data_IF_797188047192
#
_entry.id   IF_797188047192
#
_cell.length_a   1.000
_cell.length_b   1.000
_cell.length_c   1.000
_cell.angle_alpha   90.00
_cell.angle_beta   90.00
_cell.angle_gamma   90.00
#
_symmetry.space_group_name_H-M   'P 1'
#
loop_
_entity.id
_entity.type
_entity.pdbx_description
1 polymer ?
#
# COMPACT_ATOMS: atom_id res chain seq x y z
N UNK A 1 32.28 -7.85 0.06
CA UNK A 1 30.83 -8.95 -0.59
C UNK A 1 30.28 -7.87 -1.77
N UNK A 2 30.05 -8.81 -2.71
CA UNK A 2 29.15 -8.18 -3.80
C UNK A 2 28.04 -7.59 -3.50
N UNK A 3 27.27 -6.53 -4.43
CA UNK A 3 26.40 -6.09 -4.37
C UNK A 3 25.12 -7.22 -3.83
N UNK A 4 25.13 -8.38 -4.66
CA UNK A 4 24.19 -8.82 -4.50
C UNK A 4 24.01 -9.98 -3.33
N UNK A 5 25.23 -10.34 -2.71
CA UNK A 5 25.32 -10.67 -0.97
C UNK A 5 24.94 -9.90 -0.09
N UNK A 6 25.27 -8.59 -0.57
CA UNK A 6 24.85 -7.49 0.29
C UNK A 6 23.05 -7.77 0.58
N UNK A 7 22.19 -7.08 -0.87
CA UNK A 7 20.96 -7.94 -0.45
C UNK A 7 20.35 -8.82 0.41
N UNK A 8 21.25 -9.61 -0.35
CA UNK A 8 20.38 -11.18 0.58
C UNK A 8 21.23 -11.28 1.92
N UNK A 9 21.87 -10.19 2.63
CA UNK A 9 22.19 -9.96 3.85
C UNK A 9 20.51 -9.17 4.35
N UNK A 10 20.25 -8.11 3.61
CA UNK A 10 19.29 -7.26 4.28
C UNK A 10 17.85 -8.07 4.02
N UNK A 11 17.90 -9.23 3.55
CA UNK A 11 16.81 -9.84 2.83
C UNK A 11 16.69 -10.87 4.33
N UNK A 12 17.81 -11.46 4.21
CA UNK A 12 18.01 -12.31 5.53
C UNK A 12 17.46 -12.09 6.92
N UNK A 13 17.51 -10.26 6.77
CA UNK A 13 17.27 -9.49 8.38
C UNK A 13 15.87 -9.09 8.15
N UNK A 14 15.16 -9.37 7.11
CA UNK A 14 14.08 -8.80 6.67
C UNK A 14 13.77 -7.13 6.87
N UNK A 15 14.91 -6.55 5.92
CA UNK A 15 15.34 -5.33 5.47
C UNK A 15 14.93 -5.08 4.19
N UNK A 16 15.03 -6.24 3.20
CA UNK A 16 14.66 -6.05 2.44
C UNK A 16 13.64 -7.34 1.23
N UNK A 17 13.01 -6.89 0.62
CA UNK A 17 12.28 -8.16 -0.50
C UNK A 17 13.51 -8.96 -0.93
N UNK A 18 13.02 -10.40 -0.89
CA UNK A 18 13.86 -10.93 -1.67
C UNK A 18 13.83 -10.50 -2.94
N UNK A 19 12.13 -10.38 -3.63
CA UNK A 19 11.97 -10.44 -4.97
C UNK A 19 13.02 -9.36 -5.63
N UNK A 20 13.64 -8.19 -4.73
CA UNK A 20 14.41 -7.18 -4.85
C UNK A 20 16.16 -7.39 -5.08
N UNK A 21 16.40 -8.65 -5.17
CA UNK A 21 17.65 -9.12 -4.77
C UNK A 21 18.34 -9.04 -6.57
N UNK A 22 18.43 -7.93 -6.82
CA UNK A 22 18.79 -7.73 -8.49
C UNK A 22 20.35 -7.57 -8.84
N UNK A 23 21.47 -7.29 -7.75
CA UNK A 23 22.57 -7.06 -7.64
C UNK A 23 22.87 -5.53 -8.26
N UNK A 24 21.74 -4.49 -7.98
CA UNK A 24 21.81 -3.10 -8.45
C UNK A 24 22.16 -2.27 -6.97
N UNK A 25 23.13 -1.60 -6.27
CA UNK A 25 22.63 -0.89 -5.66
C UNK A 25 21.97 0.52 -5.78
N UNK A 26 20.82 0.71 -5.34
CA UNK A 26 19.62 1.90 -5.47
C UNK A 26 19.08 2.37 -4.62
N UNK A 27 18.45 3.32 -4.20
CA UNK A 27 17.35 3.93 -3.28
C UNK A 27 16.84 2.92 -2.18
N UNK A 28 16.13 1.90 -2.73
CA UNK A 28 15.97 0.44 -1.57
C UNK A 28 16.94 0.01 -0.97
N UNK A 29 18.04 -0.46 -1.36
CA UNK A 29 19.07 -0.94 -0.37
C UNK A 29 19.69 0.15 0.40
N UNK A 30 19.71 1.08 -0.04
CA UNK A 30 20.18 1.90 0.88
C UNK A 30 19.18 2.21 2.17
N UNK A 31 17.91 2.58 1.47
CA UNK A 31 17.06 2.53 2.65
C UNK A 31 17.01 1.31 3.98
N UNK A 32 16.68 0.03 3.49
CA UNK A 32 16.82 -1.25 3.86
C UNK A 32 18.54 -1.64 4.80
N UNK A 33 19.59 -0.95 4.10
CA UNK A 33 20.76 -0.26 4.76
C UNK A 33 20.86 0.08 6.15
N UNK A 34 20.01 1.11 6.06
CA UNK A 34 19.43 2.13 7.41
C UNK A 34 18.93 1.42 8.15
N UNK A 35 17.87 0.39 7.57
CA UNK A 35 16.96 0.13 8.52
C UNK A 35 17.89 -1.67 9.30
N UNK A 36 18.71 -2.03 8.52
CA UNK A 36 19.26 -2.91 9.37
C UNK A 36 20.44 -2.18 9.94
N UNK A 37 21.09 -1.23 9.80
CA UNK A 37 21.96 -0.53 10.97
C UNK A 37 21.26 -0.05 12.06
N UNK A 38 20.16 0.19 12.26
CA UNK A 38 19.59 0.22 13.24
C UNK A 38 18.58 -0.49 13.84
N UNK A 39 18.78 -2.02 13.50
CA UNK A 39 18.52 -3.28 14.01
C UNK A 39 20.05 -3.52 15.09
N UNK A 40 21.05 -3.49 14.53
CA UNK A 40 22.43 -3.52 14.66
C UNK A 40 23.00 -2.82 15.57
N UNK A 41 22.38 -1.67 16.18
CA UNK A 41 22.51 -0.68 17.10
C UNK A 41 23.85 0.57 16.53
N UNK A 42 24.21 0.91 14.94
CA UNK A 42 24.86 1.41 14.56
C UNK A 42 24.42 2.46 14.24
N UNK A 43 24.82 3.70 13.43
CA UNK A 43 24.25 4.89 12.67
C UNK A 43 23.56 4.30 11.54
N UNK A 44 22.21 5.01 11.30
CA UNK A 44 21.67 4.32 10.35
C UNK A 44 21.54 5.11 9.38
N UNK A 45 23.14 5.55 8.89
CA UNK A 45 23.07 6.54 7.48
C UNK A 45 22.50 6.04 6.19
N UNK A 46 22.32 4.42 6.00
CA UNK A 46 21.92 3.67 4.81
C UNK A 46 23.32 3.81 3.90
N UNK A 47 24.51 3.78 4.44
CA UNK A 47 26.04 3.44 3.97
C UNK A 47 26.44 2.24 4.20
N UNK A 48 26.84 1.41 3.40
CA UNK A 48 27.64 0.22 3.59
C UNK A 48 28.95 -0.17 3.47
N UNK A 49 29.02 0.84 5.04
CA UNK A 49 30.80 0.86 4.80
C UNK A 49 31.41 -0.31 5.91
N UNK A 50 32.80 0.07 6.20
CA UNK A 50 33.50 -0.99 7.35
C UNK A 50 32.88 -1.52 8.55
N UNK A 51 31.81 -0.01 9.26
CA UNK A 51 31.20 0.02 10.30
C UNK A 51 30.34 -1.30 10.11
N UNK A 52 29.54 -1.16 9.20
CA UNK A 52 28.32 -1.83 8.93
C UNK A 52 28.86 -3.41 8.46
N UNK A 53 29.82 -3.67 7.84
CA UNK A 53 30.55 -4.66 7.25
C UNK A 53 31.03 -5.38 8.99
N UNK A 54 31.18 -4.58 9.68
CA UNK A 54 32.21 -5.61 11.08
C UNK A 54 30.80 -5.68 11.55
N UNK A 55 29.94 -4.84 12.36
CA UNK A 55 28.57 -4.78 13.20
C UNK A 55 28.11 -6.21 12.30
N UNK A 56 27.99 -6.43 10.98
CA UNK A 56 27.12 -7.56 10.50
C UNK A 56 27.67 -9.13 10.66
N UNK A 57 29.38 -9.07 10.42
CA UNK A 57 29.93 -10.43 11.00
C UNK A 57 30.19 -10.47 12.44
N UNK A 58 30.06 -9.45 13.29
CA UNK A 58 30.03 -9.50 14.64
C UNK A 58 28.34 -10.48 15.01
N UNK A 59 27.70 -9.72 14.73
CA UNK A 59 26.21 -10.27 14.79
C UNK A 59 25.84 -12.02 14.01
N UNK A 60 26.58 -12.31 13.27
CA UNK A 60 26.29 -13.08 12.67
C UNK A 60 27.42 -14.38 13.76
N UNK A 61 28.53 -14.21 13.64
CA UNK A 61 29.43 -14.75 14.84
C UNK A 61 28.98 -14.63 16.13
N UNK A 62 28.09 -14.09 16.33
CA UNK A 62 27.73 -13.97 18.55
C UNK A 62 26.75 -15.18 18.32
N UNK A 63 25.98 -15.66 17.26
CA UNK A 63 25.11 -16.38 17.00
C UNK A 63 23.66 -16.05 17.93
N UNK A 64 23.86 -14.74 18.32
CA UNK A 64 22.68 -13.65 18.66
C UNK A 64 21.21 -13.70 18.43
N UNK A 65 20.32 -14.31 18.63
CA UNK A 65 18.99 -13.58 17.79
C UNK A 65 18.47 -12.14 18.63
N UNK A 66 18.81 -11.47 17.69
CA UNK A 66 18.43 -10.25 17.45
C UNK A 66 16.80 -10.63 17.98
N UNK A 67 16.62 -9.90 19.47
CA UNK A 67 15.52 -9.15 19.81
C UNK A 67 14.72 -8.94 18.14
N UNK A 68 14.01 -9.39 17.57
CA UNK A 68 13.63 -8.38 15.91
C UNK A 68 12.64 -7.53 17.08
N UNK A 69 12.48 -6.45 17.01
CA UNK A 69 11.38 -5.40 17.62
C UNK A 69 10.72 -5.75 16.59
N UNK A 70 9.82 -6.34 17.85
CA UNK A 70 8.39 -6.60 17.09
C UNK A 70 8.12 -5.21 16.05
N UNK A 71 7.66 -5.28 14.61
CA UNK A 71 7.24 -5.24 13.50
C UNK A 71 5.91 -3.95 14.01
N UNK A 72 6.58 -3.13 14.66
CA UNK A 72 5.64 -1.93 15.11
C UNK A 72 5.19 -1.46 13.94
N UNK A 73 5.47 -1.70 12.75
CA UNK A 73 5.37 -1.47 11.70
C UNK A 73 3.64 -1.79 11.28
N UNK A 74 2.93 -0.65 10.40
CA UNK A 74 1.87 -0.77 10.31
C UNK A 74 1.53 -1.63 9.04
N UNK A 75 0.56 -2.08 8.13
CA UNK A 75 0.56 -2.96 6.92
C UNK A 75 1.01 -1.57 5.97
N UNK A 76 0.89 -0.56 6.39
CA UNK A 76 1.07 0.58 5.26
C UNK A 76 2.73 0.43 5.22
N UNK A 77 3.57 0.23 6.20
CA UNK A 77 5.09 0.08 5.39
C UNK A 77 5.10 -0.91 4.11
N UNK A 78 4.66 -1.56 3.82
CA UNK A 78 4.13 -3.01 3.10
C UNK A 78 3.44 -2.58 1.68
N UNK A 79 2.97 -1.13 1.98
CA UNK A 79 2.78 -1.03 0.58
C UNK A 79 3.30 0.46 -0.35
N UNK A 80 3.21 0.06 -1.27
CA UNK A 80 4.84 0.22 -2.35
C UNK A 80 3.95 1.82 -3.28
N UNK A 81 2.68 1.97 -3.48
CA UNK A 81 2.32 2.70 -4.10
C UNK A 81 1.42 4.04 -3.66
N UNK A 82 0.83 3.67 -2.55
CA UNK A 82 -0.42 4.47 -2.09
C UNK A 82 -0.14 4.79 -0.11
N UNK A 83 -0.27 5.72 -0.04
CA UNK A 83 -0.48 6.23 1.36
C UNK A 83 -1.97 5.93 2.01
N UNK A 84 -1.92 6.66 3.46
CA UNK A 84 -2.76 6.69 4.10
C UNK A 84 -4.30 7.85 3.48
N UNK A 85 -3.38 8.56 3.50
CA UNK A 85 -3.84 9.91 3.15
C UNK A 85 -4.56 10.19 2.09
N UNK A 86 -4.48 9.27 0.67
CA UNK A 86 -5.28 9.10 -0.37
C UNK A 86 -6.30 8.35 -0.13
N UNK A 87 -6.51 7.59 0.79
CA UNK A 87 -7.83 6.97 1.07
C UNK A 87 -9.52 8.03 1.58
N UNK A 88 -8.65 8.98 2.24
CA UNK A 88 -9.29 10.10 2.94
C UNK A 88 -10.87 10.05 2.28
N UNK A 89 -11.62 10.14 3.47
CA UNK A 89 -12.77 11.18 3.01
C UNK A 89 -12.93 12.35 2.46
N UNK A 90 -14.12 12.32 1.43
CA UNK A 90 -13.67 14.34 0.47
C UNK A 90 -14.62 14.79 0.91
N UNK A 91 -15.14 14.54 2.22
CA UNK A 91 -16.44 15.52 2.64
C UNK A 91 -15.58 17.34 2.81
N UNK A 92 -14.59 17.05 2.98
CA UNK A 92 -13.92 18.78 3.26
C UNK A 92 -14.07 19.55 1.52
N UNK A 93 -14.17 18.75 0.84
CA UNK A 93 -14.18 19.21 -0.46
C UNK A 93 -15.86 20.05 -1.05
N UNK A 94 -16.42 19.19 -0.29
CA UNK A 94 -18.24 19.55 -0.84
C UNK A 94 -18.49 20.42 0.08
N UNK A 95 -18.07 20.81 1.16
CA UNK A 95 -18.38 22.31 2.54
C UNK A 95 -17.28 22.31 2.84
N UNK A 96 -17.67 24.10 3.12
CA UNK A 96 -16.37 24.82 4.02
C UNK A 96 -16.08 24.02 5.38
N UNK A 97 -17.42 23.78 5.91
CA UNK A 97 -16.87 22.69 7.40
C UNK A 97 -17.02 21.27 6.88
N UNK A 98 -16.24 20.18 7.16
CA UNK A 98 -15.89 19.06 7.27
C UNK A 98 -16.99 17.91 8.06
N UNK A 99 -17.59 17.06 7.57
CA UNK A 99 -18.21 16.24 8.69
C UNK A 99 -17.29 14.80 9.29
N UNK A 100 -16.26 15.18 8.82
CA UNK A 100 -15.47 14.13 9.57
C UNK A 100 -14.34 14.82 9.32
N UNK A 101 -13.35 13.96 10.40
CA UNK A 101 -11.67 14.75 10.24
C UNK A 101 -11.00 13.93 8.77
N UNK A 102 -11.83 13.41 8.13
CA UNK A 102 -10.97 12.59 7.20
C UNK A 102 -11.22 11.10 7.33
N UNK A 103 -11.27 10.30 8.32
CA UNK A 103 -10.82 8.90 8.73
C UNK A 103 -12.24 8.40 9.60
N UNK A 104 -13.80 8.49 9.17
CA UNK A 104 -14.66 7.98 9.86
C UNK A 104 -14.61 6.39 10.00
N UNK A 105 -13.87 6.05 9.36
CA UNK A 105 -13.25 4.54 9.73
C UNK A 105 -11.66 4.69 8.87
N UNK A 106 -11.48 3.23 9.55
CA UNK A 106 -9.92 3.03 8.72
C UNK A 106 -10.15 2.71 7.35
N UNK A 107 -9.20 2.65 6.07
CA UNK A 107 -8.95 1.76 5.19
C UNK A 107 -8.51 0.33 5.06
N UNK A 108 -9.51 -0.17 5.50
CA UNK A 108 -9.33 -2.10 5.48
C UNK A 108 -8.18 -2.30 4.52
N UNK A 109 -7.22 -3.33 5.01
CA UNK A 109 -6.08 -3.41 4.82
C UNK A 109 -5.93 -4.58 3.40
N UNK A 110 -6.86 -5.25 3.92
CA UNK A 110 -7.29 -6.08 2.51
C UNK A 110 -7.86 -5.06 1.04
N UNK A 111 -8.34 -4.03 1.23
CA UNK A 111 -8.82 -2.99 0.50
C UNK A 111 -7.35 -2.39 -0.27
N UNK A 112 -6.76 -1.94 0.63
CA UNK A 112 -5.15 -1.47 -0.01
C UNK A 112 -4.27 -2.58 -0.53
N UNK A 113 -4.41 -3.58 0.35
CA UNK A 113 -3.44 -4.43 -0.88
C UNK A 113 -4.14 -4.85 -2.28
N UNK A 114 -5.23 -4.87 -2.03
CA UNK A 114 -5.94 -5.26 -3.34
C UNK A 114 -5.57 -3.72 -4.50
N UNK A 115 -5.74 -2.68 -4.30
CA UNK A 115 -5.66 -1.60 -4.85
C UNK A 115 -4.11 -1.36 -5.33
N UNK A 116 -3.29 -1.51 -4.60
CA UNK A 116 -1.75 -1.82 -4.55
C UNK A 116 -1.18 -2.88 -5.84
N UNK A 117 -1.46 -4.16 -5.71
CA UNK A 117 -1.95 -5.13 -6.43
C UNK A 117 -2.28 -4.45 -8.10
N UNK A 118 -3.23 -4.46 -7.95
CA UNK A 118 -4.25 -3.46 -9.30
C UNK A 118 -3.04 -2.48 -10.04
N UNK A 119 -2.58 -1.93 -9.18
CA UNK A 119 -1.14 -1.04 -9.56
C UNK A 119 -0.47 -1.15 -9.83
N UNK A 120 0.10 -2.47 -9.24
CA UNK A 120 1.58 -3.06 -9.92
C UNK A 120 1.56 -3.74 -10.98
N UNK A 121 0.30 -4.05 -11.36
CA UNK A 121 -0.18 -5.12 -12.73
C UNK A 121 0.01 -4.37 -13.90
N UNK A 122 -1.28 -2.89 -13.32
CA UNK A 122 -1.35 -1.98 -14.87
C UNK A 122 0.13 -1.35 -15.61
N UNK A 123 1.19 -1.17 -14.32
CA UNK A 123 2.19 -0.47 -14.26
C UNK A 123 2.70 1.01 -14.58
N UNK A 124 0.73 1.73 -14.43
CA UNK A 124 0.67 3.09 -14.56
C UNK A 124 0.08 3.64 -13.33
N UNK A 125 0.52 4.70 -13.08
CA UNK A 125 0.33 5.45 -11.78
C UNK A 125 -1.45 5.56 -11.76
N UNK A 126 -1.64 5.08 -10.84
CA UNK A 126 -3.22 4.58 -10.33
C UNK A 126 -3.65 5.73 -8.80
N UNK A 127 -4.75 6.09 -9.22
CA UNK A 127 -4.65 7.32 -8.07
C UNK A 127 -6.49 7.20 -7.73
N UNK A 128 -6.88 7.15 -6.16
CA UNK A 128 -8.10 6.93 -5.50
C UNK A 128 -8.63 8.79 -6.11
N UNK A 129 -10.07 8.31 -6.31
CA UNK A 129 -10.66 9.31 -7.20
C UNK A 129 -11.51 9.96 -5.98
N UNK A 130 -11.17 11.67 -5.93
CA UNK A 130 -11.19 12.76 -5.15
C UNK A 130 -12.52 13.61 -5.44
N UNK A 131 -13.36 13.64 -6.93
CA UNK A 131 -14.53 13.63 -7.16
C UNK A 131 -15.52 13.19 -7.18
N UNK A 132 -16.16 13.31 -6.36
CA UNK A 132 -17.46 12.20 -5.94
C UNK A 132 -17.31 10.83 -5.74
N UNK A 133 -16.10 10.44 -5.93
CA UNK A 133 -15.82 8.96 -5.02
C UNK A 133 -14.49 9.26 -4.07
N UNK A 134 -13.99 8.24 -3.76
CA UNK A 134 -13.26 8.02 -2.55
C UNK A 134 -12.49 6.78 -2.50
N UNK A 135 -11.70 6.71 -1.11
CA UNK A 135 -11.31 5.57 -0.23
C UNK A 135 -12.61 5.36 0.99
N UNK A 136 -12.54 6.05 2.14
CA UNK A 136 -13.52 5.76 2.64
C UNK A 136 -14.33 6.83 2.36
N UNK A 137 -15.78 7.04 3.63
CA UNK A 137 -16.84 7.62 3.02
C UNK A 137 -17.03 8.12 4.71
N UNK A 138 -18.12 9.42 5.27
CA UNK A 138 -18.16 9.48 6.41
C UNK A 138 -20.35 9.22 5.66
N UNK A 139 -20.79 8.89 6.57
CA UNK A 139 -22.38 8.96 5.86
C UNK A 139 -22.72 9.94 5.57
N UNK A 140 -22.69 11.18 5.84
CA UNK A 140 -23.13 12.63 5.04
C UNK A 140 -22.33 12.55 3.57
N UNK A 141 -21.06 12.16 3.63
CA UNK A 141 -20.36 11.99 2.01
C UNK A 141 -21.17 11.39 1.40
N UNK A 142 -21.53 9.70 2.35
CA UNK A 142 -21.69 8.82 1.65
C UNK A 142 -23.51 9.40 0.73
N UNK A 143 -24.28 9.75 1.48
CA UNK A 143 -25.51 10.61 0.80
C UNK A 143 -25.29 11.48 -0.15
N UNK A 144 -24.43 12.35 0.43
CA UNK A 144 -24.11 13.76 -0.37
C UNK A 144 -23.89 13.38 -2.24
N UNK A 145 -23.02 12.19 -1.71
CA UNK A 145 -22.46 11.47 -3.51
C UNK A 145 -23.66 10.27 -4.20
N UNK A 146 -24.85 10.36 -3.20
CA UNK A 146 -25.91 9.45 -4.54
C UNK A 146 -25.77 7.89 -3.71
N UNK A 147 -24.88 7.90 -2.58
CA UNK A 147 -24.15 6.14 -2.43
C UNK A 147 -25.19 5.18 -1.69
N UNK A 148 -25.17 4.40 -1.55
CA UNK A 148 -26.24 3.54 -1.38
C UNK A 148 -26.10 3.37 0.45
N UNK A 149 -27.19 3.16 1.04
CA UNK A 149 -26.61 3.24 3.10
C UNK A 149 -25.86 2.03 3.50
N UNK A 150 -25.68 0.92 2.52
CA UNK A 150 -24.97 0.14 2.87
C UNK A 150 -23.35 -0.24 2.04
N UNK A 151 -23.06 0.88 1.48
CA UNK A 151 -21.98 1.45 0.35
C UNK A 151 -20.61 0.97 1.70
N UNK A 152 -19.71 -0.38 0.76
CA UNK A 152 -18.67 -0.30 1.49
C UNK A 152 -17.17 0.45 1.43
N UNK A 153 -17.58 1.65 0.78
CA UNK A 153 -16.74 3.03 1.69
C UNK A 153 -16.88 3.26 3.14
N UNK A 154 -18.08 3.09 3.56
CA UNK A 154 -18.47 3.46 4.99
C UNK A 154 -18.13 2.73 6.11
N UNK A 155 -17.68 1.25 5.53
CA UNK A 155 -16.92 0.57 6.32
C UNK A 155 -15.37 0.62 5.52
N UNK A 156 -14.38 1.18 4.92
CA UNK A 156 -13.63 1.11 4.18
C UNK A 156 -13.10 -0.15 3.62
N UNK A 157 -13.94 -0.68 3.27
CA UNK A 157 -13.71 -1.28 2.42
C UNK A 157 -13.71 -1.52 0.52
N UNK A 158 -13.83 -0.03 0.15
CA UNK A 158 -14.27 0.12 -1.44
C UNK A 158 -13.60 1.27 -1.54
N UNK A 159 -12.94 1.57 -2.38
CA UNK A 159 -12.26 2.17 -3.33
C UNK A 159 -12.75 2.52 -5.09
N UNK A 160 -12.57 4.18 -5.35
CA UNK A 160 -13.18 4.42 -6.48
C UNK A 160 -11.11 4.55 -7.40
N UNK A 161 -11.06 4.31 -8.54
CA UNK A 161 -10.04 4.21 -8.91
C UNK A 161 -10.04 4.83 -10.61
N UNK A 162 -8.80 5.88 -10.52
CA UNK A 162 -8.89 5.97 -11.87
C UNK A 162 -7.31 6.27 -12.19
N UNK A 163 -7.16 6.07 -14.03
CA UNK A 163 -5.71 5.95 -14.11
C UNK A 163 -5.63 6.15 -15.55
N UNK A 164 -4.66 6.50 -16.32
CA UNK A 164 -4.50 7.11 -17.93
C UNK A 164 -4.50 5.56 -18.42
N UNK A 165 -5.45 4.49 -18.01
CA UNK A 165 -5.12 3.58 -18.74
C UNK A 165 -7.09 3.77 -18.59
N UNK A 166 -7.93 3.03 -19.93
CA UNK A 166 -9.30 2.83 -20.20
C UNK A 166 -9.62 2.06 -18.86
N UNK A 167 -11.03 2.67 -18.56
CA UNK A 167 -11.81 2.10 -17.58
C UNK A 167 -11.84 0.73 -18.34
N UNK A 168 -11.59 0.20 -18.98
CA UNK A 168 -11.93 -1.27 -19.40
C UNK A 168 -10.79 -2.20 -19.20
N UNK A 169 -9.51 -1.44 -19.59
CA UNK A 169 -8.36 -2.37 -19.02
C UNK A 169 -7.99 -2.21 -17.54
N UNK A 170 -8.68 -1.38 -16.77
CA UNK A 170 -8.45 -1.31 -15.35
C UNK A 170 -9.21 -2.19 -14.94
N UNK A 171 -10.62 -2.23 -15.11
CA UNK A 171 -11.78 -3.51 -15.17
C UNK A 171 -10.99 -4.57 -15.32
N UNK A 172 -10.19 -4.91 -16.45
CA UNK A 172 -9.95 -6.56 -16.51
C UNK A 172 -8.32 -6.85 -15.65
N UNK A 173 -7.70 -5.90 -15.19
CA UNK A 173 -6.70 -6.31 -14.43
C UNK A 173 -7.15 -6.30 -12.71
N UNK A 174 -8.71 -5.30 -12.60
CA UNK A 174 -8.78 -5.67 -11.58
C UNK A 174 -10.11 -7.06 -11.35
N UNK A 175 -10.57 -7.18 -12.40
CA UNK A 175 -11.18 -8.65 -11.78
C UNK A 175 -10.02 -9.62 -12.29
N UNK A 176 -8.61 -9.56 -12.52
CA UNK A 176 -7.46 -10.99 -12.40
C UNK A 176 -7.31 -11.05 -10.74
N UNK A 177 -7.31 -9.84 -10.72
CA UNK A 177 -6.89 -9.70 -9.05
C UNK A 177 -8.17 -9.72 -7.70
N UNK A 178 -9.35 -9.46 -7.76
CA UNK A 178 -10.37 -10.09 -7.14
C UNK A 178 -10.82 -11.17 -7.03
N UNK A 179 -11.02 -11.94 -8.84
CA UNK A 179 -11.49 -13.26 -8.97
C UNK A 179 -12.66 -13.16 -8.78
N UNK A 180 -13.03 -14.37 -8.06
CA UNK A 180 -14.61 -14.96 -7.94
C UNK A 180 -14.88 -14.27 -6.57
N UNK A 181 -14.20 -13.09 -6.45
CA UNK A 181 -14.53 -12.25 -4.50
C UNK A 181 -15.30 -11.10 -4.98
N UNK A 182 -15.72 -10.46 -3.92
CA UNK A 182 -15.56 -8.85 -3.70
C UNK A 182 -16.38 -7.95 -4.78
N UNK A 183 -16.76 -6.55 -4.96
CA UNK A 183 -17.27 -6.02 -6.04
C UNK A 183 -16.63 -5.62 -6.78
N UNK A 184 -17.12 -4.85 -7.89
CA UNK A 184 -16.64 -4.59 -9.20
C UNK A 184 -17.38 -3.66 -10.13
N UNK A 185 -17.59 -2.65 -10.13
CA UNK A 185 -17.92 -1.86 -11.14
C UNK A 185 -17.59 -0.99 -12.00
N UNK A 186 -17.81 -0.82 -12.73
CA UNK A 186 -17.11 -0.24 -14.46
C UNK A 186 -17.93 1.26 -14.99
N UNK A 187 -17.26 1.82 -14.57
CA UNK A 187 -17.64 3.82 -14.83
C UNK A 187 -17.06 4.02 -16.27
N UNK A 188 -17.49 5.31 -16.73
CA UNK A 188 -16.66 5.96 -17.64
C UNK A 188 -15.49 6.66 -17.31
N UNK A 189 -15.65 7.48 -16.48
CA UNK A 189 -14.25 7.71 -15.29
C UNK A 189 -13.52 6.77 -14.50
N UNK A 190 -13.80 5.88 -14.53
CA UNK A 190 -12.37 4.78 -13.71
C UNK A 190 -13.59 3.41 -13.38
N UNK A 191 -12.88 2.80 -12.13
CA UNK A 191 -13.43 1.46 -11.82
C UNK A 191 -13.91 1.67 -9.99
N UNK A 192 -15.17 0.92 -9.77
CA UNK A 192 -14.75 1.03 -8.38
C UNK A 192 -15.21 -0.68 -8.09
N UNK A 193 -13.82 -0.89 -6.77
CA UNK A 193 -13.22 -1.81 -6.14
C UNK A 193 -13.75 -1.84 -4.54
N UNK A 194 -14.27 -3.05 -4.77
CA UNK A 194 -15.37 -3.71 -3.44
C UNK A 194 -14.50 -4.72 -3.07
N UNK A 195 -13.66 -5.01 -1.29
CA UNK A 195 -13.54 -6.06 -0.86
C UNK A 195 -14.39 -6.82 0.39
N UNK A 196 -14.34 -7.86 0.95
CA UNK A 196 -15.06 -8.34 2.12
C UNK A 196 -16.75 -8.42 1.74
N UNK A 197 -16.90 -8.33 0.72
CA UNK A 197 -18.05 -8.12 0.38
C UNK A 197 -18.98 -9.39 -1.05
N UNK A 198 -19.91 -9.58 -0.75
CA UNK A 198 -20.25 -10.56 -1.81
C UNK A 198 -20.08 -10.29 -3.54
N UNK A 199 -19.61 -11.69 -4.10
CA UNK A 199 -19.11 -11.15 -5.57
C UNK A 199 -20.22 -10.10 -6.40
N UNK A 200 -19.74 -9.44 -6.71
CA UNK A 200 -21.26 -8.55 -7.52
C UNK A 200 -20.26 -8.00 -9.28
N UNK A 201 -20.61 -7.79 -10.01
CA UNK A 201 -19.97 -7.01 -11.08
C UNK A 201 -21.04 -6.13 -12.03
N UNK A 202 -20.93 -5.23 -12.17
CA UNK A 202 -22.07 -3.91 -12.54
C UNK A 202 -21.58 -2.78 -12.91
N UNK A 203 -22.19 -2.30 -14.01
CA UNK A 203 -21.55 -1.35 -15.11
C UNK A 203 -22.50 0.14 -14.43
N UNK A 204 -21.88 1.08 -14.07
CA UNK A 204 -22.77 2.89 -13.27
C UNK A 204 -22.78 3.49 -14.88
#
# INVERSE_FOLDING_TARGET
>A
MTTKQKQLLLSYMDCHPVSAVDGIWGPQSAKATAEMQRKLGIPDDGVWGDQTDTAIREYIYSGTDLEVPEKTGTFWDEIEFFNREEFRCQCYRQNPVPFCDGFPVEPQEKMVRTVNEIRRRLGVPVTIVTSGGSGVRCPVHNTNVGGVANSNHLTGNAADLHSEKTPQEMYRVAEEVLGNSGELGLYSWGIHVGVNCKYSRYNG
#
